data_IF_196555319668
#
_entry.id   IF_196555319668
#
_cell.length_a   1.000
_cell.length_b   1.000
_cell.length_c   1.000
_cell.angle_alpha   90.00
_cell.angle_beta   90.00
_cell.angle_gamma   90.00
#
_symmetry.space_group_name_H-M   'P 1'
#
loop_
_entity.id
_entity.type
_entity.pdbx_description
1 polymer ?
#
# COMPACT_ATOMS: atom_id res chain seq x y z
N UNK A 1 -23.24 14.74 1.28
CA UNK A 1 -24.56 15.36 0.30
C UNK A 1 -25.46 14.69 -0.18
N UNK A 2 -25.14 13.46 -0.94
CA UNK A 2 -26.33 12.35 -1.76
C UNK A 2 -27.38 11.35 -0.16
N UNK A 3 -26.42 11.24 1.29
CA UNK A 3 -26.80 10.89 2.49
C UNK A 3 -27.71 11.52 2.98
N UNK A 4 -27.52 12.93 2.99
CA UNK A 4 -28.41 13.74 3.76
C UNK A 4 -29.65 13.98 2.36
N UNK A 5 -29.10 14.33 1.59
CA UNK A 5 -30.88 13.91 0.56
C UNK A 5 -31.49 12.41 0.69
N UNK A 6 -31.00 11.47 0.97
CA UNK A 6 -31.41 9.95 1.29
C UNK A 6 -31.17 9.26 -0.47
N UNK A 7 -30.02 9.61 -0.68
CA UNK A 7 -29.88 9.17 -1.94
C UNK A 7 -28.69 8.42 -2.21
N UNK A 8 -28.75 7.27 -1.65
CA UNK A 8 -28.21 5.68 -0.97
C UNK A 8 -27.28 5.48 -2.70
N UNK A 9 -28.30 5.44 -3.47
CA UNK A 9 -27.84 4.83 -4.49
C UNK A 9 -26.31 5.96 -5.41
N UNK A 10 -26.50 6.73 -5.17
CA UNK A 10 -25.55 7.66 -5.96
C UNK A 10 -24.34 8.02 -4.84
N UNK A 11 -24.90 7.93 -3.47
CA UNK A 11 -23.57 7.48 -2.07
C UNK A 11 -22.90 6.52 -2.15
N UNK A 12 -23.32 5.41 -2.35
CA UNK A 12 -22.37 4.17 -3.00
C UNK A 12 -21.83 3.97 -3.88
N UNK A 13 -22.66 4.79 -4.85
CA UNK A 13 -21.69 4.59 -6.76
C UNK A 13 -20.78 5.77 -6.66
N UNK A 14 -20.77 6.71 -5.68
CA UNK A 14 -19.84 8.06 -5.77
C UNK A 14 -18.29 7.16 -4.80
N UNK A 15 -18.81 6.58 -3.74
CA UNK A 15 -17.91 5.97 -3.17
C UNK A 15 -17.11 4.64 -3.61
N UNK A 16 -17.66 4.14 -4.43
CA UNK A 16 -16.87 3.11 -5.31
C UNK A 16 -16.47 3.31 -6.82
N UNK A 17 -16.60 4.54 -7.24
CA UNK A 17 -16.00 5.14 -7.83
C UNK A 17 -14.83 5.66 -7.69
N UNK A 18 -14.96 6.52 -6.11
CA UNK A 18 -13.67 6.91 -5.65
C UNK A 18 -12.42 5.81 -4.98
N UNK A 19 -12.84 4.48 -5.14
CA UNK A 19 -11.82 3.55 -4.77
C UNK A 19 -11.43 3.06 -6.36
N UNK A 20 -12.24 3.19 -7.75
CA UNK A 20 -11.57 2.87 -9.08
C UNK A 20 -11.14 3.33 -9.15
N UNK A 21 -10.51 5.09 -8.57
CA UNK A 21 -10.41 6.05 -9.60
C UNK A 21 -8.81 6.14 -8.17
N UNK A 22 -8.66 6.20 -6.69
CA UNK A 22 -7.50 5.17 -6.15
C UNK A 22 -6.68 4.12 -6.88
N UNK A 23 -7.42 3.22 -6.87
CA UNK A 23 -7.00 1.95 -7.65
C UNK A 23 -5.98 2.32 -9.24
N UNK A 24 -7.08 3.16 -10.22
CA UNK A 24 -6.50 3.23 -11.88
C UNK A 24 -5.23 4.85 -11.27
N UNK A 25 -4.99 5.17 -10.33
CA UNK A 25 -3.98 6.21 -9.91
C UNK A 25 -2.72 5.51 -9.78
N UNK A 26 -3.53 4.45 -8.99
CA UNK A 26 -1.97 3.67 -8.17
C UNK A 26 -1.35 3.14 -9.43
N UNK A 27 -2.34 2.06 -10.33
CA UNK A 27 -1.24 1.79 -11.66
C UNK A 27 -0.45 2.67 -12.45
N UNK A 28 -1.54 3.76 -12.79
CA UNK A 28 -0.58 4.42 -13.98
C UNK A 28 0.05 5.24 -12.82
N UNK A 29 0.21 5.55 -11.49
CA UNK A 29 1.50 5.95 -11.15
C UNK A 29 2.79 4.85 -11.33
N UNK A 30 2.42 4.21 -10.89
CA UNK A 30 3.22 3.21 -10.74
C UNK A 30 4.10 2.72 -12.40
N UNK A 31 2.93 2.67 -13.48
CA UNK A 31 3.27 2.77 -14.88
C UNK A 31 4.37 3.85 -15.21
N UNK A 32 4.27 4.98 -14.51
CA UNK A 32 5.42 6.22 -15.03
C UNK A 32 6.22 6.12 -14.21
N UNK A 33 6.19 5.75 -12.87
CA UNK A 33 7.54 5.65 -12.29
C UNK A 33 8.57 4.32 -13.01
N UNK A 34 7.54 3.44 -13.86
CA UNK A 34 8.81 2.10 -14.62
C UNK A 34 9.17 2.79 -16.17
N UNK A 35 8.17 3.61 -16.64
CA UNK A 35 9.30 4.69 -17.99
C UNK A 35 9.63 5.61 -17.65
N UNK A 36 9.45 6.51 -16.69
CA UNK A 36 9.83 8.19 -16.84
C UNK A 36 10.44 8.17 -15.57
N UNK A 37 9.97 7.55 -14.25
CA UNK A 37 10.41 8.47 -12.96
C UNK A 37 12.11 7.54 -12.66
N UNK A 38 11.76 6.68 -12.61
CA UNK A 38 12.63 5.59 -12.77
C UNK A 38 13.44 5.06 -13.63
N UNK A 39 12.48 4.94 -14.80
CA UNK A 39 12.67 4.94 -16.23
C UNK A 39 13.60 3.52 -16.52
N UNK A 40 13.30 2.30 -15.55
CA UNK A 40 14.05 0.96 -15.88
C UNK A 40 13.45 0.26 -16.67
N UNK A 41 12.04 0.39 -17.55
CA UNK A 41 10.92 0.03 -18.71
C UNK A 41 10.43 0.80 -19.61
N UNK A 42 11.75 2.34 -19.99
CA UNK A 42 11.16 3.44 -20.67
C UNK A 42 10.36 2.49 -22.33
N UNK A 43 10.55 1.71 -23.16
CA UNK A 43 9.90 1.25 -23.79
C UNK A 43 8.99 0.03 -23.79
N UNK A 44 8.50 -0.13 -22.84
CA UNK A 44 6.93 -0.43 -21.95
C UNK A 44 5.87 -0.25 -22.70
N UNK A 45 5.19 -1.07 -23.54
CA UNK A 45 3.70 -0.91 -23.97
C UNK A 45 2.78 -1.81 -24.14
N UNK A 46 2.49 -1.80 -22.52
CA UNK A 46 1.27 -2.74 -22.49
C UNK A 46 -0.06 -2.20 -22.61
N UNK A 47 -1.05 -3.12 -22.78
CA UNK A 47 -2.55 -2.55 -22.77
C UNK A 47 -2.99 -2.42 -21.19
N UNK A 48 -3.88 -2.26 -20.92
CA UNK A 48 -5.04 -2.16 -19.66
C UNK A 48 -4.80 -4.14 -18.99
N UNK A 49 -5.14 -4.76 -19.93
CA UNK A 49 -4.99 -5.66 -19.75
C UNK A 49 -3.86 -6.83 -19.00
N UNK A 50 -2.82 -6.26 -19.87
CA UNK A 50 -1.46 -6.84 -19.44
C UNK A 50 -1.11 -6.06 -18.12
N UNK A 51 -1.50 -4.86 -17.79
CA UNK A 51 -1.79 -4.31 -16.81
C UNK A 51 -1.86 -4.74 -15.28
N UNK A 52 -3.29 -5.54 -15.40
CA UNK A 52 -4.17 -5.88 -14.66
C UNK A 52 -4.04 -7.53 -14.25
N UNK A 53 -2.47 -8.08 -15.33
CA UNK A 53 -2.17 -9.36 -15.05
C UNK A 53 -0.78 -9.23 -14.77
N UNK A 54 -0.38 -8.19 -13.86
CA UNK A 54 0.94 -7.60 -13.77
C UNK A 54 2.17 -8.10 -14.66
N UNK A 55 1.93 -8.16 -16.26
CA UNK A 55 2.94 -8.95 -16.96
C UNK A 55 4.30 -7.61 -17.05
N UNK A 56 4.11 -6.68 -16.07
CA UNK A 56 5.34 -5.05 -15.99
C UNK A 56 6.77 -5.85 -15.02
N UNK A 57 7.76 -5.16 -15.59
CA UNK A 57 8.87 -5.62 -14.45
C UNK A 57 8.52 -5.12 -12.87
N UNK A 58 9.00 -5.62 -11.75
CA UNK A 58 8.87 -5.31 -10.28
C UNK A 58 7.44 -4.89 -10.16
N UNK A 59 7.27 -4.56 -8.39
CA UNK A 59 6.76 -4.97 -7.30
C UNK A 59 6.04 -4.04 -6.87
N UNK A 60 4.82 -3.60 -6.66
CA UNK A 60 4.31 -2.39 -6.08
C UNK A 60 3.96 -2.88 -4.35
N UNK A 61 4.08 -3.37 -3.57
CA UNK A 61 4.28 -3.82 -1.83
C UNK A 61 3.15 -2.98 -1.09
N UNK A 62 2.19 -2.91 -0.80
CA UNK A 62 1.79 -2.27 0.40
C UNK A 62 1.59 -2.48 1.57
N UNK A 63 2.32 -1.81 2.85
CA UNK A 63 2.18 -2.62 4.32
C UNK A 63 0.67 -2.67 4.65
N UNK A 64 0.45 -4.07 5.13
CA UNK A 64 -0.76 -4.23 5.65
C UNK A 64 -1.19 -5.70 4.62
N UNK A 65 -0.35 -5.97 3.84
CA UNK A 65 -0.68 -6.82 2.58
C UNK A 65 0.21 -8.75 3.01
N UNK A 66 -0.10 -9.46 2.83
CA UNK A 66 0.90 -10.87 3.25
C UNK A 66 2.09 -10.89 2.76
N UNK A 67 2.47 -9.91 1.82
CA UNK A 67 3.96 -9.67 1.37
C UNK A 67 4.57 -8.46 2.29
N UNK A 68 4.21 -7.78 3.20
CA UNK A 68 4.54 -6.96 3.93
C UNK A 68 3.20 -6.50 5.00
N UNK A 69 3.01 -7.62 6.31
CA UNK A 69 1.66 -7.26 6.93
C UNK A 69 1.87 -6.26 8.04
N UNK A 70 3.11 -5.68 8.16
CA UNK A 70 3.27 -4.62 9.36
C UNK A 70 2.75 -3.39 9.26
N UNK A 71 1.42 -3.40 9.25
CA UNK A 71 0.98 -1.56 9.02
C UNK A 71 1.42 -0.53 9.52
N UNK A 72 2.52 -0.92 10.50
CA UNK A 72 3.35 0.17 10.89
C UNK A 72 4.09 1.04 10.11
N UNK A 73 4.72 0.33 8.85
CA UNK A 73 5.29 0.97 8.24
C UNK A 73 5.19 1.82 7.51
N UNK A 74 3.84 2.07 7.00
CA UNK A 74 2.69 3.13 6.35
C UNK A 74 3.24 4.55 7.07
N UNK A 75 3.78 4.35 8.55
CA UNK A 75 4.44 6.22 9.48
C UNK A 75 5.22 6.15 8.73
N UNK A 76 6.57 5.39 8.07
CA UNK A 76 7.56 5.61 7.52
C UNK A 76 7.64 6.00 6.86
N UNK A 77 6.33 5.62 5.63
CA UNK A 77 6.25 5.97 4.33
C UNK A 77 5.24 7.71 4.24
N UNK A 78 4.62 7.94 5.40
CA UNK A 78 3.93 9.26 4.82
C UNK A 78 5.33 9.84 5.49
N UNK A 79 6.01 9.72 6.71
CA UNK A 79 6.79 10.74 6.71
C UNK A 79 8.23 11.07 5.98
N UNK A 80 8.67 9.92 4.84
CA UNK A 80 9.39 9.79 4.20
C UNK A 80 8.81 10.63 3.21
N UNK A 81 7.58 10.57 2.67
CA UNK A 81 7.14 11.80 1.27
C UNK A 81 6.51 12.96 1.80
N UNK A 82 6.15 12.80 3.08
CA UNK A 82 5.50 14.31 3.89
C UNK A 82 4.24 14.17 3.31
N UNK A 83 3.62 13.11 3.40
CA UNK A 83 2.42 12.69 2.41
C UNK A 83 0.83 13.61 3.03
N UNK A 84 0.78 13.50 4.18
CA UNK A 84 -0.46 14.06 4.44
C UNK A 84 -0.21 15.60 4.55
N UNK A 85 1.11 16.42 4.38
CA UNK A 85 1.03 17.85 3.76
C UNK A 85 0.90 18.01 2.19
N UNK A 86 1.38 17.21 1.69
CA UNK A 86 1.18 17.34 -0.08
C UNK A 86 -0.22 16.73 -0.53
N UNK A 87 -0.79 15.60 -0.01
CA UNK A 87 -1.97 15.08 -0.13
C UNK A 87 -3.33 15.73 0.59
N UNK A 88 -3.01 15.76 1.49
CA UNK A 88 -4.44 15.76 2.16
C UNK A 88 -4.33 14.83 3.14
N UNK A 89 -4.12 12.94 2.72
CA UNK A 89 -4.67 11.99 3.60
C UNK A 89 -3.60 11.40 4.38
N UNK A 90 -4.06 11.25 5.57
CA UNK A 90 -3.74 11.18 7.04
C UNK A 90 -3.99 10.12 7.28
N UNK A 91 -3.15 9.23 8.57
CA UNK A 91 -3.48 7.99 9.17
C UNK A 91 -4.50 8.28 9.86
N UNK A 92 -5.15 7.47 10.27
CA UNK A 92 -6.23 6.79 11.78
C UNK A 92 -4.69 6.32 13.06
N UNK A 93 -5.50 6.46 14.29
CA UNK A 93 -4.81 5.54 15.23
C UNK A 93 -4.67 4.04 14.98
N UNK A 94 -5.29 3.50 13.77
CA UNK A 94 -5.12 1.94 13.33
C UNK A 94 -4.57 1.98 11.94
N UNK A 95 -4.08 3.17 11.76
CA UNK A 95 -3.05 3.09 10.10
C UNK A 95 -3.81 2.65 9.34
N UNK A 96 -5.27 3.22 9.25
CA UNK A 96 -6.08 3.07 7.87
C UNK A 96 -5.97 4.61 7.35
N UNK A 97 -5.76 4.75 6.32
CA UNK A 97 -5.96 5.71 5.33
C UNK A 97 -6.85 6.41 5.40
N UNK A 98 -7.21 7.76 5.92
CA UNK A 98 -8.27 8.71 5.48
C UNK A 98 -7.82 9.65 4.52
N UNK A 99 -8.75 9.96 3.50
CA UNK A 99 -9.73 9.21 3.01
C UNK A 99 -9.66 7.96 2.80
N UNK A 100 -10.91 6.68 2.75
CA UNK A 100 -10.37 5.16 2.71
C UNK A 100 -10.24 5.22 1.40
N UNK A 101 -10.75 5.70 0.16
CA UNK A 101 -10.23 5.66 -1.23
C UNK A 101 -8.69 6.09 -0.99
N UNK A 102 -7.43 5.38 -0.43
CA UNK A 102 -6.35 5.94 -1.08
C UNK A 102 -5.50 4.63 -0.79
N UNK A 103 -4.57 4.57 -1.79
CA UNK A 103 -3.36 3.85 -2.23
C UNK A 103 -2.40 3.92 -1.56
N UNK A 104 -1.46 3.68 -0.93
CA UNK A 104 0.41 3.59 -0.48
C UNK A 104 1.06 2.15 -0.95
N UNK A 105 2.30 2.22 -1.21
CA UNK A 105 3.15 1.46 -1.15
C UNK A 105 4.55 1.74 -1.74
N UNK A 106 5.19 0.77 -1.35
CA UNK A 106 6.96 0.56 -1.97
C UNK A 106 6.60 0.58 -3.68
N UNK A 107 8.02 1.02 -4.42
CA UNK A 107 8.37 0.25 -5.61
C UNK A 107 9.27 -0.45 -5.58
N UNK A 108 9.85 -1.36 -5.72
CA UNK A 108 10.47 -2.76 -6.38
C UNK A 108 11.02 -2.93 -7.76
N UNK A 109 12.13 -2.43 -8.01
CA UNK A 109 12.37 -2.71 -9.57
C UNK A 109 13.51 -3.86 -10.05
N UNK A 110 13.43 -4.71 -9.08
CA UNK A 110 14.13 -6.38 -9.36
C UNK A 110 13.66 -7.02 -10.45
N UNK A 111 14.08 -7.70 -11.41
CA UNK A 111 13.05 -8.63 -12.06
C UNK A 111 12.29 -9.76 -11.66
N UNK A 112 13.18 -10.46 -10.60
CA UNK A 112 12.98 -11.64 -10.42
C UNK A 112 12.08 -11.23 -8.66
N UNK A 113 11.80 -9.81 -8.51
CA UNK A 113 10.76 -9.26 -7.18
C UNK A 113 9.43 -10.05 -7.42
N UNK A 114 8.66 -10.47 -6.69
CA UNK A 114 7.33 -11.12 -6.50
C UNK A 114 6.36 -10.46 -5.29
N UNK A 115 5.66 -11.12 -5.15
CA UNK A 115 4.63 -10.71 -4.42
C UNK A 115 4.52 -12.73 -3.69
N UNK A 116 5.11 -12.21 -2.34
CA UNK A 116 5.03 -13.92 -1.47
C UNK A 116 4.37 -13.45 -0.31
N UNK A 117 3.71 -14.12 0.35
CA UNK A 117 2.75 -14.51 1.66
C UNK A 117 3.99 -14.46 2.99
N UNK A 118 4.24 -14.13 4.03
CA UNK A 118 4.99 -14.16 5.09
C UNK A 118 4.38 -15.21 5.47
N UNK A 119 4.91 -16.60 6.21
CA UNK A 119 4.53 -16.99 7.01
C UNK A 119 4.85 -16.65 8.29
N UNK A 120 4.29 -17.53 9.70
CA UNK A 120 4.27 -17.19 10.96
C UNK A 120 5.71 -17.09 11.12
N UNK A 121 6.21 -16.24 11.91
CA UNK A 121 7.41 -15.45 12.51
C UNK A 121 7.33 -15.99 13.95
N UNK A 122 8.78 -16.35 14.37
CA UNK A 122 8.71 -16.52 16.05
C UNK A 122 9.32 -15.43 16.38
N UNK A 123 9.12 -15.63 17.34
CA UNK A 123 9.66 -14.54 18.84
C UNK A 123 11.39 -13.82 18.98
N UNK A 124 11.84 -14.73 17.91
CA UNK A 124 13.16 -14.35 17.53
C UNK A 124 13.43 -13.31 17.15
N UNK A 125 12.43 -13.57 15.80
CA UNK A 125 12.27 -12.66 14.60
C UNK A 125 11.71 -11.27 15.28
N UNK A 126 10.21 -11.55 15.55
CA UNK A 126 10.22 -10.21 16.52
C UNK A 126 10.58 -9.16 17.25
N UNK A 127 11.44 -9.75 18.15
CA UNK A 127 12.39 -9.10 18.83
C UNK A 127 13.58 -8.68 18.07
N UNK A 128 14.29 -9.39 16.95
CA UNK A 128 14.91 -7.90 16.04
C UNK A 128 14.33 -7.13 15.32
N UNK A 129 13.21 -6.95 15.07
CA UNK A 129 12.55 -6.72 14.46
C UNK A 129 12.19 -5.71 15.26
N UNK A 130 11.55 -5.49 16.54
CA UNK A 130 11.08 -4.62 17.53
C UNK A 130 12.29 -3.77 17.51
N UNK A 131 13.86 -4.14 17.78
CA UNK A 131 14.77 -3.66 17.95
C UNK A 131 15.01 -2.61 17.07
N UNK A 132 15.26 -2.82 15.95
CA UNK A 132 15.40 -2.39 14.58
C UNK A 132 14.59 -0.95 14.30
N UNK A 133 13.62 -1.16 14.75
CA UNK A 133 12.11 -0.10 14.81
C UNK A 133 11.97 0.84 15.89
N UNK A 134 12.89 0.28 16.98
CA UNK A 134 12.82 1.27 18.35
C UNK A 134 11.48 1.03 18.99
N UNK A 135 11.02 -0.10 18.53
CA UNK A 135 9.33 -0.15 19.22
C UNK A 135 9.55 -1.25 20.26
N UNK A 136 8.62 -1.16 21.46
CA UNK A 136 8.46 -2.38 22.11
C UNK A 136 7.76 -3.34 21.31
N UNK A 137 8.81 -4.26 22.03
CA UNK A 137 8.26 -5.78 21.28
C UNK A 137 6.82 -6.08 21.71
N UNK A 138 5.92 -6.13 22.59
CA UNK A 138 4.74 -5.96 23.15
C UNK A 138 3.72 -5.86 22.38
N UNK A 139 3.58 -4.26 21.74
CA UNK A 139 3.62 -3.26 20.67
C UNK A 139 3.04 -3.85 19.62
N UNK A 140 4.89 -4.69 19.09
CA UNK A 140 5.00 -4.65 17.67
C UNK A 140 4.14 -6.30 17.50
N UNK A 141 4.09 -7.07 18.37
CA UNK A 141 3.57 -8.43 18.58
C UNK A 141 1.94 -8.20 18.57
N UNK A 142 1.19 -7.09 18.93
CA UNK A 142 -0.32 -6.16 18.68
C UNK A 142 -0.27 -6.55 17.17
N UNK A 143 0.38 -5.64 16.55
CA UNK A 143 0.61 -4.89 15.20
C UNK A 143 0.65 -6.71 14.08
N UNK A 144 1.63 -7.34 14.28
CA UNK A 144 1.49 -8.72 14.04
C UNK A 144 0.98 -9.78 14.20
N UNK A 145 -0.15 -9.86 14.98
CA UNK A 145 -0.60 -10.60 15.90
C UNK A 145 -0.97 -11.81 14.95
N UNK A 146 -1.42 -11.88 14.07
CA UNK A 146 -2.23 -12.65 12.97
C UNK A 146 -1.02 -13.46 12.34
N UNK A 147 0.29 -13.07 12.99
CA UNK A 147 1.15 -13.60 11.86
C UNK A 147 2.22 -14.23 12.98
N UNK A 148 2.09 -14.20 14.04
CA UNK A 148 3.27 -15.01 15.32
C UNK A 148 2.77 -16.26 15.17
N UNK A 149 3.53 -16.96 15.66
CA UNK A 149 4.06 -18.84 15.50
C UNK A 149 3.20 -18.60 17.68
#
# INVERSE_FOLDING_TARGET
>A
EFEKDHDDYHSIMLKALADRFAEALAEYMHLKVRKEYWGYAKSENLDNKALIKENYMGIRPAPGYPACPDHTEKVKLFDLLEAEKHTGVSLTESLAMNPVSSVCGWYFSHPESLYFGISKIGNDQVKKLAKQKSMEVDTLKKWLSPYLR
#
